data_IF_936239265410
#
_entry.id   IF_936239265410
#
_cell.length_a   1.000
_cell.length_b   1.000
_cell.length_c   1.000
_cell.angle_alpha   90.00
_cell.angle_beta   90.00
_cell.angle_gamma   90.00
#
_symmetry.space_group_name_H-M   'P 1'
#
loop_
_entity.id
_entity.type
_entity.pdbx_description
1 polymer ?
#
# COMPACT_ATOMS: atom_id res chain seq x y z
N UNK A 1 -14.12 18.17 -16.02
CA UNK A 1 -13.75 16.51 -16.15
C UNK A 1 -12.22 16.28 -16.92
N UNK A 2 -10.78 15.44 -16.55
CA UNK A 2 -10.50 15.54 -17.46
C UNK A 2 -11.11 14.53 -19.18
N UNK A 3 -10.27 14.87 -20.12
CA UNK A 3 -11.08 13.96 -20.80
C UNK A 3 -11.02 12.49 -20.34
N UNK A 4 -11.69 11.64 -21.35
CA UNK A 4 -12.01 9.57 -21.27
C UNK A 4 -10.23 9.76 -21.87
N UNK A 5 -9.76 10.15 -22.55
CA UNK A 5 -8.30 9.40 -22.88
C UNK A 5 -7.13 9.47 -21.60
N UNK A 6 -7.21 10.61 -20.93
CA UNK A 6 -6.37 11.07 -19.55
C UNK A 6 -7.07 10.31 -18.47
N UNK A 7 -8.58 9.68 -18.42
CA UNK A 7 -8.49 8.44 -17.62
C UNK A 7 -8.38 7.10 -18.02
N UNK A 8 -8.01 6.90 -19.48
CA UNK A 8 -7.36 5.72 -20.36
C UNK A 8 -5.79 5.37 -19.51
N UNK A 9 -5.43 6.60 -19.50
CA UNK A 9 -3.60 6.57 -19.42
C UNK A 9 -3.67 6.61 -18.10
N UNK A 10 -4.16 7.54 -16.79
CA UNK A 10 -4.38 7.41 -15.57
C UNK A 10 -4.60 5.96 -14.99
N UNK A 11 -5.37 5.14 -15.77
CA UNK A 11 -6.25 4.03 -15.04
C UNK A 11 -5.83 2.84 -15.14
N UNK A 12 -5.00 2.83 -16.08
CA UNK A 12 -4.47 1.95 -17.42
C UNK A 12 -5.66 1.09 -18.12
N UNK A 13 -6.61 1.68 -18.16
CA UNK A 13 -7.89 0.92 -18.57
C UNK A 13 -8.69 1.17 -20.32
N UNK A 14 -8.87 0.28 -21.04
CA UNK A 14 -9.37 0.68 -22.03
C UNK A 14 -10.83 1.61 -22.08
N UNK A 15 -10.40 2.32 -23.39
CA UNK A 15 -11.97 3.38 -23.21
C UNK A 15 -12.87 2.85 -23.12
N UNK A 16 -13.43 1.40 -23.47
CA UNK A 16 -14.32 1.07 -23.39
C UNK A 16 -15.01 0.89 -22.19
N UNK A 17 -13.82 0.65 -21.27
CA UNK A 17 -14.05 0.84 -19.36
C UNK A 17 -14.85 2.13 -19.10
N UNK A 18 -13.76 2.82 -19.49
CA UNK A 18 -13.80 4.73 -18.84
C UNK A 18 -15.43 4.79 -19.33
N UNK A 19 -16.00 4.58 -20.89
CA UNK A 19 -16.90 4.94 -21.23
C UNK A 19 -18.39 4.47 -20.42
N UNK A 20 -18.37 2.79 -20.22
CA UNK A 20 -19.04 2.47 -19.43
C UNK A 20 -19.28 3.34 -17.72
N UNK A 21 -17.91 3.20 -17.20
CA UNK A 21 -17.83 4.27 -16.43
C UNK A 21 -18.98 5.95 -16.05
N UNK A 22 -18.79 6.27 -17.23
CA UNK A 22 -19.17 7.51 -17.65
C UNK A 22 -21.08 7.58 -17.88
N UNK A 23 -21.46 6.48 -18.29
CA UNK A 23 -22.28 5.98 -18.64
C UNK A 23 -23.04 5.61 -17.50
N UNK A 24 -22.62 4.58 -16.22
CA UNK A 24 -22.96 4.53 -15.32
C UNK A 24 -23.35 5.92 -14.35
N UNK A 25 -22.00 7.15 -14.39
CA UNK A 25 -21.89 8.06 -13.56
C UNK A 25 -23.34 8.79 -14.04
N UNK A 26 -23.43 9.08 -15.35
CA UNK A 26 -24.78 9.70 -15.94
C UNK A 26 -26.28 9.23 -15.43
N UNK A 27 -26.19 7.89 -15.51
CA UNK A 27 -27.53 7.27 -15.04
C UNK A 27 -27.75 7.69 -13.37
N UNK A 28 -26.61 7.90 -12.48
CA UNK A 28 -26.54 8.38 -11.36
C UNK A 28 -27.11 9.85 -11.34
N UNK A 29 -26.80 10.44 -12.54
CA UNK A 29 -27.12 12.06 -12.46
C UNK A 29 -26.07 12.79 -11.98
N UNK A 30 -24.88 12.54 -11.91
CA UNK A 30 -23.64 12.85 -11.30
C UNK A 30 -22.85 13.29 -12.26
N UNK A 31 -22.58 12.89 -13.66
CA UNK A 31 -22.49 13.82 -14.97
C UNK A 31 -23.04 14.06 -15.79
N UNK A 32 -22.88 15.12 -16.60
CA UNK A 32 -23.32 15.66 -18.14
C UNK A 32 -22.32 15.21 -18.66
N UNK A 33 -22.51 14.39 -19.79
CA UNK A 33 -21.66 14.09 -21.30
C UNK A 33 -22.42 14.50 -22.57
N UNK A 34 -21.74 15.50 -23.22
CA UNK A 34 -22.06 16.02 -24.66
C UNK A 34 -21.28 16.10 -24.74
N UNK A 35 -21.37 15.52 -26.48
CA UNK A 35 -20.41 15.01 -27.92
C UNK A 35 -19.50 15.95 -28.24
N UNK A 36 -18.25 15.73 -27.75
CA UNK A 36 -17.10 16.31 -28.00
C UNK A 36 -16.43 17.27 -26.89
N UNK A 37 -17.20 17.49 -25.66
CA UNK A 37 -16.67 18.45 -24.10
C UNK A 37 -16.23 16.94 -23.68
N UNK A 38 -15.64 17.88 -22.48
CA UNK A 38 -15.17 17.12 -21.36
C UNK A 38 -16.61 17.04 -20.17
N UNK A 39 -16.79 15.54 -19.68
CA UNK A 39 -17.90 15.61 -18.81
C UNK A 39 -17.92 16.57 -17.72
N UNK A 40 -18.96 17.21 -17.51
CA UNK A 40 -19.11 17.93 -16.63
C UNK A 40 -20.14 17.60 -14.98
N UNK A 41 -19.20 17.55 -13.93
CA UNK A 41 -20.16 17.08 -12.78
C UNK A 41 -20.94 17.55 -12.46
N UNK A 42 -22.06 17.44 -12.31
CA UNK A 42 -23.55 18.00 -12.11
C UNK A 42 -23.60 18.49 -10.24
N UNK A 43 -23.82 19.71 -10.25
CA UNK A 43 -24.05 20.15 -8.78
C UNK A 43 -25.57 19.71 -8.53
N UNK A 44 -25.27 18.60 -7.43
CA UNK A 44 -26.72 18.19 -6.72
C UNK A 44 -27.20 19.39 -5.67
N UNK A 45 -26.43 20.46 -5.93
CA UNK A 45 -26.92 21.34 -4.63
C UNK A 45 -28.53 21.68 -4.58
N UNK A 46 -29.37 21.11 -4.97
CA UNK A 46 -30.80 21.50 -5.19
C UNK A 46 -31.31 19.95 -4.89
N UNK A 47 -30.70 18.73 -4.25
CA UNK A 47 -31.00 17.24 -3.78
C UNK A 47 -30.42 17.05 -2.15
N UNK A 48 -30.12 17.43 -2.05
CA UNK A 48 -29.24 17.31 -0.55
C UNK A 48 -30.12 17.68 0.71
N UNK A 49 -31.07 16.98 0.94
CA UNK A 49 -31.39 17.04 2.35
C UNK A 49 -30.42 16.62 3.14
N UNK A 50 -29.89 17.79 3.84
CA UNK A 50 -28.61 17.73 4.64
C UNK A 50 -28.78 16.49 5.72
N UNK A 51 -30.10 16.26 5.67
CA UNK A 51 -30.33 14.91 6.97
C UNK A 51 -29.94 13.84 5.65
N UNK A 52 -30.03 13.64 4.57
CA UNK A 52 -29.64 12.13 3.73
C UNK A 52 -28.43 11.99 3.72
N UNK A 53 -27.77 13.02 3.79
CA UNK A 53 -25.94 13.01 3.55
C UNK A 53 -25.24 12.65 4.94
N UNK A 54 -25.81 13.44 6.09
CA UNK A 54 -25.48 13.05 7.67
C UNK A 54 -26.13 11.55 7.72
N UNK A 55 -27.12 10.69 7.22
CA UNK A 55 -27.45 9.18 7.67
C UNK A 55 -26.19 8.58 6.82
N UNK A 56 -25.94 8.98 5.37
CA UNK A 56 -24.73 8.47 4.68
C UNK A 56 -23.89 7.84 5.21
N UNK A 57 -23.23 9.14 5.78
CA UNK A 57 -22.12 9.37 6.69
C UNK A 57 -21.83 8.62 8.29
N UNK A 58 -23.19 8.60 8.64
CA UNK A 58 -23.09 7.23 9.74
C UNK A 58 -23.30 5.68 9.35
N UNK A 59 -23.60 5.77 8.44
CA UNK A 59 -23.90 4.31 7.54
C UNK A 59 -22.24 3.90 7.43
N UNK A 60 -21.39 4.70 7.95
CA UNK A 60 -19.86 4.58 7.08
C UNK A 60 -18.83 4.79 8.10
N UNK A 61 -19.57 5.25 9.16
CA UNK A 61 -18.76 5.74 10.47
C UNK A 61 -17.56 4.90 11.03
N UNK A 62 -18.02 3.61 11.06
CA UNK A 62 -16.76 2.63 11.06
C UNK A 62 -15.41 2.57 10.46
N UNK A 63 -16.12 2.78 9.12
CA UNK A 63 -15.12 2.79 7.74
C UNK A 63 -14.21 4.02 7.95
N UNK A 64 -14.77 4.92 7.96
CA UNK A 64 -14.37 6.63 7.86
C UNK A 64 -13.14 6.27 9.47
N UNK A 65 -13.49 5.70 10.27
CA UNK A 65 -12.97 6.16 11.83
C UNK A 65 -11.50 5.62 11.70
N UNK A 66 -11.95 3.89 11.36
CA UNK A 66 -10.51 3.35 10.99
C UNK A 66 -9.75 3.65 9.99
N UNK A 67 -10.16 4.27 8.72
CA UNK A 67 -9.43 4.88 7.91
C UNK A 67 -8.28 6.06 8.41
N UNK A 68 -9.30 6.48 9.28
CA UNK A 68 -8.70 7.80 10.29
C UNK A 68 -7.41 7.47 11.04
N UNK A 69 -8.00 6.38 11.96
CA UNK A 69 -6.65 5.72 12.44
C UNK A 69 -5.84 5.00 12.02
N UNK A 70 -5.74 4.90 10.72
CA UNK A 70 -5.18 4.27 10.21
C UNK A 70 -3.86 5.19 9.77
N UNK A 71 -4.31 6.31 8.88
CA UNK A 71 -3.75 7.29 8.80
C UNK A 71 -2.51 7.90 9.85
N UNK A 72 -3.50 8.01 11.19
CA UNK A 72 -2.08 8.07 12.17
C UNK A 72 -1.37 7.37 12.28
N UNK A 73 -1.27 6.27 11.69
CA UNK A 73 -0.40 5.19 12.19
C UNK A 73 0.87 4.98 11.13
N UNK A 74 0.28 5.24 9.28
CA UNK A 74 1.09 4.88 8.88
C UNK A 74 1.65 6.19 8.05
N UNK A 75 0.94 7.38 7.49
CA UNK A 75 1.25 8.84 7.01
C UNK A 75 2.55 9.48 7.74
N UNK A 76 2.69 9.57 9.00
CA UNK A 76 4.21 9.86 9.21
C UNK A 76 5.11 9.42 8.49
N UNK A 77 5.00 8.46 8.70
CA UNK A 77 6.58 7.71 8.21
C UNK A 77 6.74 7.85 6.72
N UNK A 78 5.79 7.72 5.75
CA UNK A 78 5.92 8.41 4.67
C UNK A 78 5.97 9.59 4.36
N UNK A 79 5.58 10.21 5.03
CA UNK A 79 5.64 11.73 4.43
C UNK A 79 7.16 12.28 5.18
N UNK A 80 7.31 12.06 6.57
CA UNK A 80 9.27 12.10 6.67
C UNK A 80 9.90 11.56 5.67
N UNK A 81 9.90 10.22 5.06
CA UNK A 81 10.38 9.67 4.37
C UNK A 81 10.37 10.65 3.10
N UNK A 82 9.72 10.72 2.77
CA UNK A 82 9.27 11.72 1.20
C UNK A 82 9.64 13.32 1.04
N UNK A 83 9.72 13.92 2.49
CA UNK A 83 10.73 14.92 2.32
C UNK A 83 12.25 15.14 2.87
N UNK A 84 12.53 14.12 2.78
CA UNK A 84 14.24 13.83 2.95
C UNK A 84 14.79 14.71 1.86
N UNK A 85 15.30 15.85 1.77
CA UNK A 85 16.53 16.01 0.77
C UNK A 85 15.67 16.96 -0.22
N UNK A 86 14.40 17.49 0.34
CA UNK A 86 13.42 18.04 -0.11
C UNK A 86 13.01 19.85 0.61
N UNK A 87 13.48 20.42 -0.54
CA UNK A 87 12.81 21.90 -0.56
C UNK A 87 11.62 21.88 -0.15
N UNK A 88 10.64 21.84 0.70
CA UNK A 88 9.08 22.12 0.79
C UNK A 88 8.81 22.99 0.30
N UNK A 89 9.89 24.53 0.41
CA UNK A 89 8.78 25.65 -0.22
C UNK A 89 8.66 26.00 -2.03
N UNK A 90 9.72 24.70 -2.40
CA UNK A 90 9.06 24.91 -4.09
C UNK A 90 8.20 24.18 -4.14
N UNK A 91 7.72 23.14 -3.71
CA UNK A 91 6.37 22.39 -4.42
C UNK A 91 5.34 23.34 -4.35
N UNK A 92 4.92 22.66 -5.28
CA UNK A 92 3.18 22.88 -5.84
C UNK A 92 2.19 23.05 -4.61
N UNK A 93 1.09 24.14 -4.20
CA UNK A 93 0.35 24.28 -3.64
C UNK A 93 1.18 24.45 -2.01
N UNK A 94 2.33 24.62 -1.48
CA UNK A 94 2.90 24.85 -0.70
C UNK A 94 1.70 25.93 0.33
N UNK A 95 2.20 27.08 -0.59
CA UNK A 95 2.24 28.62 -0.13
C UNK A 95 0.48 28.45 0.24
N UNK A 96 -0.18 27.96 -0.81
CA UNK A 96 -1.64 27.99 -0.51
C UNK A 96 -2.15 27.06 0.70
N UNK A 97 -1.24 26.22 0.43
CA UNK A 97 -1.86 25.09 1.89
C UNK A 97 -1.29 25.75 3.49
N UNK A 98 -0.28 26.24 3.51
CA UNK A 98 -0.03 27.51 4.91
C UNK A 98 -0.72 28.30 4.92
N UNK A 99 -1.31 29.43 3.61
CA UNK A 99 -2.17 29.87 4.06
C UNK A 99 -4.19 29.32 4.13
N UNK A 100 -4.18 28.18 3.84
CA UNK A 100 -5.25 27.87 4.03
C UNK A 100 -5.47 27.39 5.46
N UNK A 101 -4.06 26.53 5.95
CA UNK A 101 -4.16 26.46 7.43
C UNK A 101 -3.82 27.42 8.65
N UNK A 102 -3.43 28.19 8.03
CA UNK A 102 -3.31 29.82 8.79
C UNK A 102 -4.88 30.48 8.82
N UNK A 103 -5.75 30.25 8.41
CA UNK A 103 -7.51 30.40 8.07
C UNK A 103 -8.34 29.86 8.89
N UNK A 104 -7.76 28.32 9.46
CA UNK A 104 -8.42 27.15 9.97
C UNK A 104 -9.35 26.76 8.68
N UNK A 105 -9.20 26.49 7.32
CA UNK A 105 -9.97 26.03 6.40
C UNK A 105 -10.54 26.50 6.08
N UNK A 106 -11.03 27.76 6.40
CA UNK A 106 -12.28 28.90 6.26
C UNK A 106 -12.26 29.06 4.81
N UNK A 107 -11.39 29.91 4.36
CA UNK A 107 -10.91 30.87 3.33
C UNK A 107 -10.38 29.96 1.67
N UNK A 108 -10.07 28.48 2.00
CA UNK A 108 -9.51 27.85 0.92
C UNK A 108 -9.77 26.25 1.03
N UNK A 109 -10.40 26.25 2.01
CA UNK A 109 -10.71 24.50 2.22
C UNK A 109 -9.42 23.95 2.48
N UNK A 110 -9.71 22.33 2.45
CA UNK A 110 -8.81 21.20 2.92
C UNK A 110 -8.08 21.06 1.52
N UNK A 111 -8.48 21.43 0.72
CA UNK A 111 -7.94 21.27 -1.02
C UNK A 111 -6.28 21.63 -0.99
N UNK A 112 -6.06 22.65 -0.61
CA UNK A 112 -4.58 22.56 -0.69
C UNK A 112 -3.71 22.08 0.07
N UNK A 113 -4.25 21.95 1.26
CA UNK A 113 -2.91 20.96 2.10
C UNK A 113 -3.06 19.13 1.51
N UNK A 114 -4.47 18.75 1.34
CA UNK A 114 -4.41 17.47 1.03
C UNK A 114 -3.69 17.61 -0.84
N UNK A 115 -3.67 18.41 -1.46
CA UNK A 115 -2.82 18.41 -2.74
C UNK A 115 -1.20 18.38 -2.24
N UNK A 116 -0.82 19.29 -1.21
CA UNK A 116 0.43 19.28 -0.91
C UNK A 116 0.94 17.98 -0.66
N UNK A 117 -0.07 17.12 0.33
CA UNK A 117 0.09 15.98 0.70
C UNK A 117 0.64 15.03 -0.36
N UNK A 118 -0.19 14.69 -1.11
CA UNK A 118 -0.08 14.50 -2.34
C UNK A 118 1.56 14.71 -2.96
N UNK A 119 1.99 16.00 -3.29
CA UNK A 119 2.55 16.02 -4.14
C UNK A 119 4.05 15.79 -3.10
N UNK A 120 3.88 15.67 -1.88
CA UNK A 120 5.18 15.26 -1.00
C UNK A 120 4.98 13.86 -1.32
N UNK A 121 4.43 12.97 -1.70
CA UNK A 121 4.26 11.94 -1.40
C UNK A 121 4.66 11.25 -3.16
N UNK A 122 4.67 12.00 -4.16
CA UNK A 122 4.49 11.88 -5.32
C UNK A 122 6.21 11.72 -5.27
N UNK A 123 6.94 13.21 -4.82
CA UNK A 123 8.26 13.20 -5.05
C UNK A 123 9.05 12.35 -4.19
N UNK A 124 8.63 11.21 -2.86
CA UNK A 124 9.60 10.23 -2.34
C UNK A 124 9.96 9.62 -3.41
N UNK A 125 9.19 9.63 -4.95
CA UNK A 125 9.67 8.17 -6.15
C UNK A 125 9.04 7.05 -5.50
N UNK A 126 8.02 6.59 -5.04
CA UNK A 126 7.53 5.41 -4.97
C UNK A 126 5.71 5.43 -5.35
N UNK A 127 5.35 5.15 -6.35
CA UNK A 127 4.31 5.31 -6.63
C UNK A 127 2.62 4.88 -5.86
N UNK A 128 3.40 3.91 -4.74
CA UNK A 128 2.02 3.35 -3.71
C UNK A 128 2.19 4.33 -3.02
N UNK A 129 2.65 4.85 -2.21
CA UNK A 129 2.23 6.22 -1.46
C UNK A 129 1.30 7.37 -1.91
N UNK A 130 1.49 7.64 -3.29
CA UNK A 130 0.26 8.47 -3.63
C UNK A 130 -0.70 7.51 -3.99
N UNK A 131 -0.63 6.46 -4.73
CA UNK A 131 -2.07 5.69 -4.95
C UNK A 131 -2.68 5.33 -3.87
N UNK A 132 -1.76 5.05 -2.76
CA UNK A 132 -2.31 4.62 -1.45
C UNK A 132 -3.23 6.04 -0.91
N UNK A 133 -2.18 7.15 -1.26
CA UNK A 133 -3.13 8.20 -0.26
C UNK A 133 -3.87 8.44 -1.25
N UNK A 134 -3.92 8.78 -2.69
CA UNK A 134 -5.17 9.04 -3.23
C UNK A 134 -6.75 7.91 -3.18
N UNK A 135 -6.26 6.98 -2.85
CA UNK A 135 -7.38 6.05 -2.36
C UNK A 135 -7.79 6.08 -0.67
N UNK A 136 -6.63 6.37 0.10
CA UNK A 136 -7.89 7.16 1.14
C UNK A 136 -8.74 8.15 1.43
N UNK A 137 -8.18 9.26 0.08
CA UNK A 137 -8.98 10.31 -0.24
C UNK A 137 -10.78 9.85 -0.95
N UNK A 138 -10.71 8.41 -0.76
CA UNK A 138 -12.44 8.16 -1.24
C UNK A 138 -13.02 8.08 -0.15
N UNK A 139 -12.56 7.36 1.02
CA UNK A 139 -12.94 7.45 2.51
C UNK A 139 -12.77 7.81 3.05
N UNK A 140 -12.33 9.10 3.47
CA UNK A 140 -12.01 9.87 4.71
C UNK A 140 -13.22 10.76 4.60
N UNK A 141 -14.07 11.39 3.56
CA UNK A 141 -15.13 12.33 3.42
C UNK A 141 -14.61 13.47 4.28
N UNK A 142 -13.36 14.28 3.90
CA UNK A 142 -12.75 15.52 4.39
C UNK A 142 -13.86 16.49 3.65
N UNK A 143 -13.88 15.87 2.84
CA UNK A 143 -14.95 17.50 2.05
C UNK A 143 -16.09 17.74 2.91
N UNK A 144 -16.92 16.69 3.35
CA UNK A 144 -18.62 16.51 4.31
C UNK A 144 -17.78 17.17 5.62
N UNK A 145 -17.09 16.77 6.15
CA UNK A 145 -16.60 17.35 7.63
C UNK A 145 -15.85 19.04 7.70
N UNK A 146 -14.97 19.41 6.01
CA UNK A 146 -14.67 20.89 6.78
C UNK A 146 -16.51 21.62 5.68
N UNK A 147 -16.77 21.00 5.01
CA UNK A 147 -17.79 21.91 4.14
C UNK A 147 -18.78 22.27 4.26
N UNK A 148 -19.85 21.38 5.02
CA UNK A 148 -20.76 20.69 5.35
C UNK A 148 -20.92 20.47 6.93
N UNK A 149 -20.35 20.38 7.65
CA UNK A 149 -20.36 20.07 8.94
C UNK A 149 -19.98 21.43 10.03
N UNK A 150 -20.77 22.24 10.41
CA UNK A 150 -20.46 23.61 11.20
C UNK A 150 -19.20 23.21 12.39
N UNK A 151 -20.45 21.88 12.98
CA UNK A 151 -19.85 21.45 14.37
C UNK A 151 -18.16 21.00 14.00
N UNK A 152 -18.08 20.32 12.88
CA UNK A 152 -16.42 20.05 12.67
C UNK A 152 -15.80 21.70 12.38
N UNK A 153 -16.15 22.44 11.00
CA UNK A 153 -15.35 23.36 10.93
C UNK A 153 -15.09 24.35 11.97
N UNK A 154 -16.34 24.62 13.33
CA UNK A 154 -16.00 25.55 14.28
C UNK A 154 -14.55 25.01 14.75
N UNK A 155 -14.69 23.87 15.68
CA UNK A 155 -14.15 23.36 16.51
C UNK A 155 -12.72 22.74 15.35
N UNK A 156 -12.87 22.27 15.22
CA UNK A 156 -11.10 22.08 14.32
C UNK A 156 -10.09 23.49 14.20
N UNK A 157 -11.37 24.66 13.34
CA UNK A 157 -10.21 25.64 12.72
C UNK A 157 -9.49 26.43 13.83
N UNK A 158 -10.02 26.67 15.18
CA UNK A 158 -9.09 26.53 16.15
C UNK A 158 -7.63 26.19 16.54
N UNK A 159 -7.61 24.83 16.10
CA UNK A 159 -6.66 23.76 16.26
C UNK A 159 -5.72 23.90 15.39
N UNK A 160 -6.05 23.54 13.90
CA UNK A 160 -5.61 23.92 12.63
C UNK A 160 -4.63 25.23 12.99
N UNK A 161 -5.01 26.35 13.23
CA UNK A 161 -4.16 27.49 13.13
C UNK A 161 -3.43 27.07 14.22
N UNK A 162 -3.06 26.90 15.45
CA UNK A 162 -2.23 26.55 16.12
C UNK A 162 -0.95 25.31 15.25
N UNK A 163 -1.70 24.25 14.81
CA UNK A 163 -0.94 23.46 13.77
C UNK A 163 -0.14 24.60 12.74
N UNK A 164 -0.84 25.39 11.80
CA UNK A 164 -0.83 26.14 10.85
C UNK A 164 0.92 26.86 11.09
N UNK A 165 1.31 27.41 12.46
CA UNK A 165 2.22 28.21 13.07
C UNK A 165 3.36 27.40 12.97
N UNK A 166 3.37 26.17 13.46
CA UNK A 166 4.22 25.49 13.62
C UNK A 166 4.70 24.43 12.16
N UNK A 167 3.97 23.95 11.08
CA UNK A 167 4.21 23.57 10.30
C UNK A 167 5.25 23.41 9.20
N UNK A 168 5.00 25.09 9.30
CA UNK A 168 6.46 25.25 7.88
C UNK A 168 7.72 25.47 8.16
N UNK A 169 8.16 25.97 9.98
CA UNK A 169 8.98 25.35 10.12
C UNK A 169 9.61 24.33 10.82
N UNK A 170 9.16 23.41 10.75
CA UNK A 170 9.42 21.63 11.08
C UNK A 170 9.16 21.08 9.71
N UNK A 171 8.53 21.40 9.12
CA UNK A 171 8.57 20.72 7.63
C UNK A 171 9.96 21.32 6.72
N UNK A 172 10.85 22.20 6.93
CA UNK A 172 11.49 22.90 6.81
C UNK A 172 13.46 22.43 7.27
N UNK A 173 12.86 21.94 8.64
CA UNK A 173 13.66 21.43 9.58
C UNK A 173 14.60 20.23 8.57
N UNK A 174 15.69 19.68 9.25
CA UNK A 174 16.35 18.59 8.51
C UNK A 174 16.42 17.34 9.68
N UNK A 175 15.82 17.43 10.96
CA UNK A 175 15.47 16.71 11.83
C UNK A 175 14.40 15.51 11.53
N UNK A 176 14.23 14.35 10.88
CA UNK A 176 13.07 13.37 10.87
C UNK A 176 12.05 13.16 11.88
N UNK A 177 12.94 12.99 13.10
CA UNK A 177 12.20 12.29 14.51
C UNK A 177 11.52 13.78 14.79
N UNK A 178 11.83 15.08 14.46
CA UNK A 178 10.93 16.39 15.14
C UNK A 178 9.31 16.20 14.26
N UNK A 179 9.93 15.89 12.73
CA UNK A 179 8.86 15.73 11.16
C UNK A 179 8.03 14.95 12.12
N UNK A 180 8.45 13.33 12.61
CA UNK A 180 7.54 12.55 12.47
C UNK A 180 6.62 12.68 13.73
N UNK A 181 7.19 13.07 15.06
CA UNK A 181 6.19 13.35 15.63
C UNK A 181 5.21 14.40 16.02
N UNK A 182 5.68 15.34 15.40
CA UNK A 182 4.72 16.43 14.89
C UNK A 182 3.61 15.77 13.66
N UNK A 183 3.88 15.06 12.98
CA UNK A 183 3.07 14.71 11.46
C UNK A 183 1.99 13.49 12.82
N UNK A 184 3.21 12.67 13.61
CA UNK A 184 1.99 11.58 14.02
C UNK A 184 1.12 12.56 14.98
N UNK A 185 1.27 13.95 15.96
CA UNK A 185 0.04 14.40 16.76
C UNK A 185 -0.77 15.40 15.84
N UNK A 186 -0.32 15.86 14.95
CA UNK A 186 -1.37 16.22 14.10
C UNK A 186 -2.29 15.05 13.58
N UNK A 187 -1.98 14.12 12.95
CA UNK A 187 -3.06 13.08 12.56
C UNK A 187 -3.89 12.50 13.72
N UNK A 188 -3.41 12.15 14.61
CA UNK A 188 -4.07 11.73 15.82
C UNK A 188 -5.19 12.80 16.63
N UNK A 189 -4.78 13.98 16.46
CA UNK A 189 -5.54 15.06 16.52
C UNK A 189 -6.82 15.24 15.52
N UNK A 190 -6.34 15.37 14.63
CA UNK A 190 -7.53 15.01 13.41
C UNK A 190 -8.54 13.69 13.41
N UNK A 191 -7.98 12.73 13.83
CA UNK A 191 -8.40 11.30 14.27
C UNK A 191 -9.71 11.62 15.39
N UNK A 192 -8.79 12.11 16.82
CA UNK A 192 -10.09 12.69 17.54
C UNK A 192 -11.43 13.57 17.14
N UNK A 193 -10.13 14.73 16.36
CA UNK A 193 -11.69 15.43 16.07
C UNK A 193 -12.40 14.90 15.56
N UNK A 194 -12.58 13.53 14.60
CA UNK A 194 -13.79 13.15 13.57
C UNK A 194 -14.27 11.89 14.28
N UNK A 195 -13.73 11.20 15.39
CA UNK A 195 -14.40 11.31 16.10
C UNK A 195 -15.66 11.48 16.91
N UNK A 196 -15.26 12.66 17.56
CA UNK A 196 -15.61 13.42 18.12
C UNK A 196 -17.19 14.19 17.17
N UNK A 197 -16.89 14.45 16.40
CA UNK A 197 -17.66 14.87 14.92
C UNK A 197 -18.88 13.77 14.78
N UNK A 198 -18.67 12.49 14.67
CA UNK A 198 -18.74 11.29 14.05
C UNK A 198 -20.02 10.72 15.07
N UNK A 199 -19.88 11.15 16.70
CA UNK A 199 -20.21 10.99 18.33
C UNK A 199 -21.26 11.76 18.20
N UNK A 200 -21.09 13.13 17.61
CA UNK A 200 -22.01 14.49 18.14
C UNK A 200 -23.29 14.05 16.73
N UNK A 201 -22.54 13.57 15.85
CA UNK A 201 -24.15 13.27 14.94
C UNK A 201 -24.41 12.02 14.94
N UNK A 202 -23.84 11.44 15.28
CA UNK A 202 -24.85 9.68 15.65
C UNK A 202 -25.92 9.91 16.78
N UNK A 203 -25.71 10.95 18.12
CA UNK A 203 -26.15 11.39 18.99
C UNK A 203 -27.65 12.12 18.34
N UNK A 204 -27.18 13.57 17.34
CA UNK A 204 -28.27 14.00 16.86
C UNK A 204 -29.49 13.16 15.75
N UNK A 205 -28.87 12.08 15.97
CA UNK A 205 -29.40 11.60 14.29
C UNK A 205 -29.45 10.16 15.19
N UNK A 206 -30.70 9.34 16.18
CA UNK A 206 -31.07 8.36 16.79
C UNK A 206 -31.72 7.29 15.85
N UNK A 207 -31.64 7.07 14.62
CA UNK A 207 -32.67 6.20 14.05
C UNK A 207 -31.66 5.76 13.05
N UNK A 208 -30.36 5.66 13.50
CA UNK A 208 -29.54 5.28 12.07
C UNK A 208 -28.99 3.94 12.75
N UNK A 209 -29.69 2.81 12.21
CA UNK A 209 -29.37 1.35 12.47
C UNK A 209 -28.19 1.21 11.45
N UNK A 210 -26.55 0.91 11.95
CA UNK A 210 -25.71 0.59 10.86
C UNK A 210 -25.97 -1.08 10.54
N UNK A 211 -26.53 -0.62 9.01
CA UNK A 211 -26.46 -1.56 7.87
C UNK A 211 -24.75 -1.61 7.35
N UNK A 212 -24.70 -3.21 7.33
CA UNK A 212 -23.24 -3.57 6.45
C UNK A 212 -22.63 -2.19 5.25
N UNK A 213 -21.66 -1.32 5.66
CA UNK A 213 -21.10 -0.14 5.51
C UNK A 213 -20.46 -0.29 4.35
N UNK A 214 -19.57 0.66 4.04
CA UNK A 214 -18.70 0.52 2.92
C UNK A 214 -17.48 -0.08 3.80
N UNK A 215 -16.97 -1.39 2.98
CA UNK A 215 -15.75 -1.34 3.35
C UNK A 215 -14.39 -0.93 2.71
N UNK A 216 -13.38 -0.46 3.34
CA UNK A 216 -12.25 -0.03 2.96
C UNK A 216 -11.96 -1.29 2.08
N UNK A 217 -11.29 -0.83 0.25
CA UNK A 217 -10.43 -1.25 -0.07
C UNK A 217 -9.46 -1.01 -0.92
N UNK A 218 -8.13 -1.32 -1.29
CA UNK A 218 -7.10 -1.05 -2.00
C UNK A 218 -6.60 -2.52 -2.54
N UNK A 219 -6.20 -1.48 -4.16
CA UNK A 219 -5.66 -3.09 -4.97
C UNK A 219 -4.65 -2.18 -5.71
N UNK A 220 -3.44 -2.58 -5.55
CA UNK A 220 -2.41 -2.09 -5.68
C UNK A 220 -2.03 -2.63 -7.60
N UNK A 221 -2.53 -3.93 -7.93
CA UNK A 221 -2.60 -4.44 -8.77
C UNK A 221 -3.72 -4.02 -9.90
N UNK A 222 -4.64 -2.79 -9.71
CA UNK A 222 -5.44 -2.73 -10.84
C UNK A 222 -4.66 -2.75 -12.27
N UNK A 223 -5.28 -3.49 -12.88
CA UNK A 223 -5.03 -3.34 -14.80
C UNK A 223 -3.78 -4.09 -14.72
N UNK A 224 -3.19 -5.13 -13.89
CA UNK A 224 -2.45 -5.86 -14.17
C UNK A 224 -2.92 -7.88 -14.06
N UNK A 225 -4.03 -7.85 -13.54
CA UNK A 225 -4.66 -8.60 -13.37
C UNK A 225 -4.95 -9.78 -14.86
N UNK A 226 -3.75 -10.26 -15.43
CA UNK A 226 -4.35 -11.52 -16.35
C UNK A 226 -3.94 -12.41 -15.40
N UNK A 227 -4.90 -13.69 -15.75
CA UNK A 227 -5.33 -14.71 -15.39
C UNK A 227 -3.47 -15.44 -15.54
N UNK A 228 -2.96 -15.61 -16.41
CA UNK A 228 -2.06 -16.05 -16.68
C UNK A 228 -0.68 -15.81 -15.85
N UNK A 229 -0.59 -14.36 -15.45
CA UNK A 229 0.31 -13.44 -14.58
C UNK A 229 0.25 -13.99 -13.44
N UNK A 230 -1.42 -14.74 -12.40
CA UNK A 230 -1.39 -15.18 -11.18
C UNK A 230 -0.78 -16.56 -11.30
N UNK A 231 -0.51 -17.17 -12.47
CA UNK A 231 -0.21 -18.49 -12.43
C UNK A 231 1.26 -18.57 -12.69
N UNK A 232 1.75 -17.43 -13.19
CA UNK A 232 3.58 -17.60 -13.44
C UNK A 232 3.91 -16.92 -11.88
N UNK A 233 2.85 -15.86 -11.38
CA UNK A 233 3.65 -15.41 -10.28
C UNK A 233 3.83 -16.87 -8.81
N UNK A 234 2.78 -17.87 -9.21
CA UNK A 234 2.03 -18.69 -8.26
C UNK A 234 3.53 -19.89 -8.35
N UNK A 235 3.63 -20.16 -9.64
CA UNK A 235 4.83 -21.15 -10.17
C UNK A 235 6.06 -20.45 -9.99
N UNK A 236 6.10 -19.53 -9.88
CA UNK A 236 7.56 -18.75 -9.43
C UNK A 236 7.76 -18.90 -7.73
N UNK A 237 7.00 -18.72 -7.26
CA UNK A 237 6.80 -19.25 -5.71
C UNK A 237 7.28 -20.50 -4.97
N UNK A 238 6.56 -21.53 -5.69
CA UNK A 238 6.51 -23.00 -5.84
C UNK A 238 7.54 -23.23 -6.27
N UNK A 239 8.48 -22.65 -7.31
CA UNK A 239 9.85 -23.37 -7.62
C UNK A 239 10.93 -22.42 -6.79
N UNK A 240 10.65 -21.29 -6.41
CA UNK A 240 11.17 -20.56 -5.30
C UNK A 240 11.36 -21.37 -3.91
N UNK A 241 10.16 -21.67 -3.81
CA UNK A 241 10.23 -22.63 -2.11
C UNK A 241 10.64 -23.81 -2.14
N UNK A 242 10.94 -24.27 -3.18
CA UNK A 242 11.36 -25.51 -3.78
C UNK A 242 10.38 -26.67 -3.33
N UNK A 243 9.23 -26.70 -3.97
CA UNK A 243 8.23 -27.48 -4.35
C UNK A 243 8.21 -28.13 -5.51
N UNK A 244 8.85 -27.32 -6.76
CA UNK A 244 9.25 -27.68 -7.75
C UNK A 244 10.81 -27.30 -8.11
N UNK A 245 11.90 -28.07 -7.58
CA UNK A 245 13.39 -28.03 -7.75
C UNK A 245 13.75 -28.03 -9.23
N UNK A 246 15.07 -27.55 -8.91
CA UNK A 246 15.45 -27.59 -10.39
C UNK A 246 15.90 -29.12 -10.62
N UNK A 247 15.66 -29.47 -12.14
CA UNK A 247 15.25 -30.58 -12.62
C UNK A 247 14.43 -31.39 -12.48
N UNK A 248 13.34 -30.71 -11.47
CA UNK A 248 11.62 -31.17 -11.60
C UNK A 248 10.74 -30.70 -12.79
N UNK A 249 10.03 -32.05 -13.26
CA UNK A 249 8.90 -31.50 -14.25
C UNK A 249 8.02 -30.62 -13.35
N UNK A 250 6.83 -30.10 -14.20
CA UNK A 250 6.17 -29.26 -13.94
C UNK A 250 4.99 -30.00 -14.43
N UNK A 251 4.09 -30.16 -13.37
CA UNK A 251 2.61 -30.62 -13.77
C UNK A 251 2.52 -30.34 -15.56
N UNK A 252 1.30 -31.78 -15.73
CA UNK A 252 1.32 -31.20 -17.06
C UNK A 252 0.16 -30.04 -17.50
N UNK A 253 0.07 -29.15 -19.03
CA UNK A 253 -0.38 -28.40 -19.38
C UNK A 253 -2.54 -28.91 -18.20
N UNK A 254 -2.66 -29.49 -18.98
CA UNK A 254 -3.95 -29.85 -18.80
C UNK A 254 -4.24 -30.07 -16.93
N UNK A 255 -3.21 -30.37 -16.14
CA UNK A 255 -3.20 -30.46 -14.79
C UNK A 255 -3.48 -29.15 -14.10
N UNK A 256 -2.05 -28.43 -14.86
CA UNK A 256 -1.94 -27.40 -14.45
C UNK A 256 -3.70 -25.62 -14.52
N UNK A 257 -4.30 -26.06 -16.20
CA UNK A 257 -5.29 -25.85 -16.11
C UNK A 257 -6.76 -25.90 -15.30
N UNK A 258 -6.52 -27.53 -15.46
CA UNK A 258 -7.49 -27.77 -14.24
C UNK A 258 -7.60 -27.26 -12.19
N UNK A 259 -5.82 -26.81 -12.29
CA UNK A 259 -5.37 -26.66 -11.09
C UNK A 259 -5.89 -25.19 -10.63
N UNK A 260 -5.93 -24.42 -11.48
CA UNK A 260 -6.47 -22.89 -11.67
C UNK A 260 -7.55 -22.44 -12.26
N UNK A 261 -8.47 -23.51 -12.81
CA UNK A 261 -9.35 -23.30 -13.37
C UNK A 261 -9.32 -22.41 -14.63
N UNK A 262 -8.38 -22.27 -15.38
CA UNK A 262 -8.53 -21.48 -16.57
C UNK A 262 -8.51 -22.49 -17.68
N UNK A 263 -7.81 -21.40 -19.00
CA UNK A 263 -7.74 -22.71 -20.06
C UNK A 263 -6.49 -22.87 -20.20
N UNK A 264 -6.40 -24.00 -21.30
CA UNK A 264 -5.17 -24.96 -21.52
C UNK A 264 -4.24 -23.39 -22.19
N UNK A 265 -4.71 -22.56 -23.22
CA UNK A 265 -3.76 -21.41 -24.08
C UNK A 265 -3.58 -20.62 -22.54
N UNK A 266 -4.37 -20.50 -21.68
CA UNK A 266 -3.84 -19.32 -20.27
C UNK A 266 -2.50 -20.16 -19.96
N UNK A 267 -2.59 -21.15 -19.77
CA UNK A 267 -1.64 -22.16 -18.94
C UNK A 267 0.01 -22.22 -20.14
N UNK A 268 -0.48 -22.03 -21.31
CA UNK A 268 0.99 -21.95 -22.17
C UNK A 268 1.18 -21.06 -22.15
N UNK A 269 0.77 -19.79 -22.21
CA UNK A 269 0.93 -18.47 -22.34
C UNK A 269 1.85 -17.96 -20.81
N UNK A 270 1.56 -18.70 -19.52
CA UNK A 270 2.46 -18.59 -18.51
C UNK A 270 3.36 -19.21 -18.40
N UNK A 271 3.49 -20.60 -18.89
CA UNK A 271 4.60 -21.79 -18.87
C UNK A 271 5.64 -21.10 -19.97
N UNK A 272 5.13 -20.15 -21.08
CA UNK A 272 6.03 -19.68 -21.89
C UNK A 272 6.69 -17.87 -21.31
N UNK A 273 6.25 -17.60 -20.73
CA UNK A 273 6.61 -16.26 -19.75
C UNK A 273 7.52 -16.86 -19.08
N UNK A 274 7.55 -17.95 -18.03
CA UNK A 274 8.30 -18.55 -17.66
C UNK A 274 9.79 -19.17 -17.78
N UNK A 275 9.11 -19.63 -18.91
CA UNK A 275 10.46 -20.06 -19.78
C UNK A 275 11.32 -18.39 -20.04
N UNK A 276 10.96 -17.59 -20.98
CA UNK A 276 11.33 -16.45 -21.49
C UNK A 276 12.07 -15.82 -20.23
N UNK A 277 11.26 -15.67 -18.83
CA UNK A 277 12.15 -15.50 -17.88
C UNK A 277 13.24 -16.70 -17.12
N UNK A 278 13.72 -17.76 -18.13
CA UNK A 278 14.84 -18.69 -17.61
C UNK A 278 14.28 -19.56 -16.64
N UNK A 279 13.47 -19.56 -15.79
CA UNK A 279 13.19 -20.72 -14.83
C UNK A 279 12.77 -21.73 -15.53
N UNK A 280 12.24 -22.51 -16.12
CA UNK A 280 11.59 -23.42 -16.87
C UNK A 280 11.83 -23.52 -18.24
N UNK A 281 12.07 -25.20 -18.92
CA UNK A 281 12.32 -25.01 -20.75
C UNK A 281 11.66 -26.33 -20.54
N UNK A 282 10.64 -26.27 -21.70
CA UNK A 282 9.96 -26.80 -22.04
C UNK A 282 10.24 -27.72 -23.41
N UNK A 283 10.26 -28.90 -22.84
CA UNK A 283 10.78 -29.99 -23.73
C UNK A 283 9.66 -30.63 -24.56
N UNK A 284 9.83 -30.94 -25.96
CA UNK A 284 8.33 -31.60 -26.96
C UNK A 284 8.27 -32.78 -26.90
N UNK A 285 7.01 -32.72 -26.43
CA UNK A 285 6.27 -34.06 -26.14
C UNK A 285 6.73 -34.77 -24.49
N UNK A 286 7.87 -34.21 -23.21
CA UNK A 286 8.08 -34.46 -22.79
C UNK A 286 7.39 -33.47 -20.96
N UNK A 287 7.10 -32.38 -21.73
CA UNK A 287 6.48 -31.40 -20.29
C UNK A 287 7.89 -30.33 -20.04
N UNK A 288 7.16 -29.69 -19.10
CA UNK A 288 8.22 -28.60 -18.64
C UNK A 288 8.99 -28.78 -17.58
N UNK A 289 10.33 -28.69 -17.35
CA UNK A 289 11.12 -28.93 -16.83
C UNK A 289 11.84 -27.19 -15.96
N UNK A 290 11.77 -27.69 -15.04
CA UNK A 290 12.55 -26.79 -13.64
C UNK A 290 14.11 -26.41 -14.36
N UNK A 291 14.42 -25.01 -14.88
CA UNK A 291 16.07 -25.35 -14.86
C UNK A 291 16.75 -23.88 -14.08
N UNK A 292 17.98 -24.12 -13.35
CA UNK A 292 18.61 -23.16 -12.91
C UNK A 292 18.82 -22.31 -14.05
N UNK A 293 18.68 -21.14 -13.66
CA UNK A 293 18.35 -19.23 -14.44
C UNK A 293 20.07 -19.11 -14.90
N UNK A 294 20.23 -18.98 -16.40
CA UNK A 294 21.22 -18.32 -16.72
C UNK A 294 21.42 -16.99 -16.29
N UNK A 295 22.70 -16.13 -16.19
CA UNK A 295 22.60 -15.27 -16.04
C UNK A 295 22.78 -14.03 -16.95
N UNK A 296 23.20 -14.80 -18.65
CA UNK A 296 22.69 -14.32 -20.17
C UNK A 296 21.28 -14.24 -20.26
N UNK A 297 20.27 -14.63 -19.76
CA UNK A 297 19.27 -14.81 -19.48
C UNK A 297 18.39 -13.75 -18.63
N UNK A 298 18.67 -13.61 -17.52
CA UNK A 298 18.54 -12.39 -16.57
C UNK A 298 18.91 -11.49 -17.13
N UNK A 299 19.76 -11.21 -17.90
CA UNK A 299 20.30 -9.84 -18.36
C UNK A 299 19.31 -9.41 -19.51
N UNK A 300 18.80 -10.03 -20.32
CA UNK A 300 17.17 -9.83 -21.26
C UNK A 300 16.41 -9.49 -20.27
N UNK A 301 16.19 -10.06 -19.59
CA UNK A 301 14.94 -8.99 -18.20
C UNK A 301 15.01 -8.13 -18.29
N UNK A 302 16.34 -7.40 -17.88
CA UNK A 302 16.25 -5.99 -18.01
C UNK A 302 15.76 -5.20 -18.63
N UNK A 303 16.03 -5.43 -20.02
CA UNK A 303 15.79 -4.99 -21.46
C UNK A 303 14.26 -5.43 -21.46
N UNK A 304 13.42 -6.09 -20.87
CA UNK A 304 11.96 -6.16 -20.82
C UNK A 304 11.32 -4.87 -20.25
N UNK A 305 10.42 -4.48 -20.51
CA UNK A 305 10.15 -2.99 -19.75
C UNK A 305 8.90 -3.66 -18.68
N UNK A 306 8.26 -4.84 -19.27
CA UNK A 306 6.93 -5.28 -18.19
C UNK A 306 7.70 -6.15 -16.91
N UNK A 307 8.88 -6.66 -17.03
CA UNK A 307 9.59 -6.58 -16.24
C UNK A 307 10.03 -6.33 -15.39
N UNK A 308 10.53 -4.87 -15.96
CA UNK A 308 11.77 -3.74 -15.01
C UNK A 308 10.64 -3.27 -14.13
N UNK A 309 9.15 -2.79 -14.91
CA UNK A 309 7.81 -2.33 -13.46
C UNK A 309 7.59 -3.14 -13.05
N UNK A 310 7.76 -4.92 -13.19
CA UNK A 310 7.41 -5.34 -11.78
C UNK A 310 8.44 -5.72 -10.58
N UNK A 311 10.00 -5.33 -11.09
CA UNK A 311 10.91 -5.21 -10.42
C UNK A 311 11.07 -3.90 -9.78
N UNK A 312 10.30 -2.87 -10.27
CA UNK A 312 10.24 -1.63 -9.77
C UNK A 312 9.39 -2.01 -8.13
N UNK A 313 8.44 -2.30 -9.01
CA UNK A 313 6.64 -2.07 -8.00
C UNK A 313 7.32 -3.02 -6.94
N UNK A 314 8.12 -4.22 -7.22
CA UNK A 314 8.18 -5.23 -5.67
C UNK A 314 9.25 -4.37 -4.59
N UNK A 315 10.36 -3.43 -5.15
CA UNK A 315 11.19 -2.79 -3.97
C UNK A 315 10.42 -1.57 -4.02
N UNK A 316 9.38 -0.82 -4.61
CA UNK A 316 8.61 -0.25 -3.89
C UNK A 316 7.61 -0.36 -3.00
N UNK A 317 7.16 -1.84 -3.06
CA UNK A 317 6.48 -2.72 -1.89
C UNK A 317 7.20 -2.86 -0.69
N UNK A 318 8.93 -3.34 -0.86
CA UNK A 318 9.45 -3.80 0.10
C UNK A 318 9.78 -2.36 1.15
N UNK A 319 9.64 -1.08 0.11
CA UNK A 319 10.34 0.17 1.33
C UNK A 319 9.16 0.64 1.54
N UNK A 320 7.84 0.66 0.93
CA UNK A 320 6.14 0.54 1.97
C UNK A 320 6.58 0.00 3.05
N UNK A 321 6.68 -1.47 3.04
CA UNK A 321 6.72 -2.50 3.87
C UNK A 321 7.53 -1.99 5.18
N UNK A 322 8.84 -1.53 4.53
CA UNK A 322 10.10 -1.03 5.51
C UNK A 322 9.28 0.35 6.43
N UNK A 323 8.26 1.26 6.11
CA UNK A 323 8.01 2.52 6.47
C UNK A 323 6.76 2.21 7.49
N UNK A 324 5.67 0.81 6.75
CA UNK A 324 4.58 0.55 7.62
C UNK A 324 4.52 -0.25 8.63
N UNK A 325 5.62 -1.25 8.34
CA UNK A 325 5.28 -2.24 9.94
C UNK A 325 5.84 -1.81 10.97
N UNK A 326 6.96 -0.87 11.53
CA UNK A 326 6.86 -0.66 12.65
C UNK A 326 5.51 -0.21 13.10
N UNK A 327 5.16 0.71 12.81
CA UNK A 327 3.86 1.33 13.63
C UNK A 327 2.48 -0.30 13.51
N UNK A 328 2.45 -0.53 12.34
CA UNK A 328 1.95 -2.06 12.82
C UNK A 328 2.02 -3.10 13.65
N UNK A 329 3.35 -3.26 13.92
CA UNK A 329 3.79 -4.52 14.68
C UNK A 329 3.19 -3.58 16.03
N UNK A 330 3.60 -2.19 16.44
CA UNK A 330 3.41 -2.01 17.54
C UNK A 330 1.72 -1.89 18.02
N UNK A 331 1.00 -1.46 16.74
CA UNK A 331 -0.15 -1.44 17.05
C UNK A 331 -1.15 -3.46 17.45
N UNK A 332 -0.52 -4.26 16.65
CA UNK A 332 -0.66 -5.04 16.81
C UNK A 332 -0.43 -6.24 18.55
N UNK A 333 1.02 -5.44 18.75
CA UNK A 333 1.52 -6.51 20.12
C UNK A 333 0.86 -6.37 21.04
N UNK A 334 -0.23 -5.65 21.63
CA UNK A 334 -0.60 -5.79 22.87
C UNK A 334 -1.89 -7.14 22.59
N UNK A 335 -2.11 -7.13 21.46
CA UNK A 335 -3.18 -8.12 21.24
C UNK A 335 -3.00 -9.70 21.20
N UNK A 336 -1.39 -9.84 20.67
CA UNK A 336 -1.04 -10.94 20.87
C UNK A 336 -0.98 -11.93 22.24
N UNK A 337 -1.61 -13.17 22.19
CA UNK A 337 -1.73 -14.50 23.40
C UNK A 337 -0.27 -15.10 23.77
N UNK A 338 -0.53 -15.46 24.81
CA UNK A 338 0.74 -16.06 25.06
C UNK A 338 0.98 -17.50 24.46
N UNK A 339 -0.54 -18.02 23.76
CA UNK A 339 -0.36 -19.26 23.29
C UNK A 339 0.10 -19.28 22.29
N UNK A 340 -0.63 -18.01 21.65
CA UNK A 340 0.16 -17.56 19.83
C UNK A 340 1.75 -17.02 19.84
N UNK A 341 2.25 -16.59 21.15
CA UNK A 341 3.59 -16.80 21.18
C UNK A 341 4.50 -17.73 21.50
N UNK A 342 3.70 -19.05 21.76
CA UNK A 342 4.42 -20.56 22.07
C UNK A 342 4.37 -20.94 20.70
N UNK A 343 3.01 -21.12 19.85
CA UNK A 343 3.14 -21.79 18.47
C UNK A 343 3.99 -20.75 17.68
N UNK A 344 4.31 -19.59 18.08
CA UNK A 344 5.86 -18.86 17.22
C UNK A 344 6.60 -19.52 17.16
N UNK A 345 7.08 -20.11 18.70
CA UNK A 345 8.39 -20.22 18.87
C UNK A 345 8.60 -21.67 18.35
N UNK A 346 7.69 -22.79 19.00
CA UNK A 346 7.90 -23.87 18.45
C UNK A 346 7.81 -24.04 16.68
N UNK A 347 7.02 -23.21 16.15
CA UNK A 347 7.73 -23.04 14.60
C UNK A 347 8.69 -22.92 14.15
N UNK A 348 9.57 -21.95 14.56
CA UNK A 348 10.75 -21.24 14.26
C UNK A 348 11.65 -21.88 15.01
N UNK A 349 12.03 -23.60 15.31
CA UNK A 349 12.72 -24.34 15.50
C UNK A 349 12.87 -25.02 13.63
N UNK A 350 11.73 -25.21 13.03
CA UNK A 350 12.24 -25.61 12.08
C UNK A 350 13.16 -24.76 11.38
N UNK A 351 14.03 -25.05 10.50
CA UNK A 351 15.09 -24.78 9.90
C UNK A 351 14.41 -24.08 8.01
N UNK A 352 13.45 -24.44 7.23
CA UNK A 352 13.10 -25.18 6.17
C UNK A 352 11.98 -23.78 5.96
N UNK A 353 11.33 -23.02 7.09
CA UNK A 353 10.69 -21.88 6.84
C UNK A 353 11.13 -20.36 6.97
N UNK A 354 10.07 -19.53 6.40
CA UNK A 354 10.75 -18.11 6.55
C UNK A 354 9.75 -17.79 7.64
N UNK A 355 10.78 -17.26 8.68
CA UNK A 355 9.96 -16.68 9.77
C UNK A 355 9.40 -15.77 9.58
N UNK A 356 10.01 -14.51 8.64
CA UNK A 356 9.44 -13.00 8.63
C UNK A 356 8.50 -13.16 8.19
N UNK A 357 7.75 -14.35 7.09
CA UNK A 357 6.00 -14.54 6.61
C UNK A 357 5.46 -14.77 7.37
N UNK A 358 5.99 -15.89 8.87
CA UNK A 358 4.91 -16.28 9.60
C UNK A 358 4.70 -15.08 10.91
N UNK A 359 6.09 -14.56 11.29
CA UNK A 359 5.43 -13.31 12.26
C UNK A 359 4.72 -12.10 11.52
N UNK A 360 4.68 -11.83 10.17
CA UNK A 360 3.72 -10.76 9.28
C UNK A 360 2.31 -11.41 9.24
N UNK A 361 2.40 -12.36 9.38
CA UNK A 361 0.85 -13.22 9.20
C UNK A 361 0.67 -12.97 10.74
N UNK A 362 1.15 -13.19 11.94
CA UNK A 362 1.03 -12.93 12.97
C UNK A 362 0.52 -11.26 13.89
N UNK A 363 1.35 -10.67 12.87
CA UNK A 363 1.05 -9.43 13.22
C UNK A 363 -0.38 -8.68 12.58
N UNK A 364 -0.62 -9.50 11.07
CA UNK A 364 -1.88 -9.40 10.49
C UNK A 364 -3.18 -9.43 11.22
N UNK A 365 -3.00 -11.04 11.77
CA UNK A 365 -3.96 -11.25 12.52
C UNK A 365 -4.76 -10.46 13.45
N UNK A 366 -3.46 -9.97 14.36
CA UNK A 366 -3.82 -9.27 15.67
C UNK A 366 -3.90 -7.86 15.31
N UNK A 367 -4.04 -7.54 14.06
CA UNK A 367 -4.29 -6.12 13.82
C UNK A 367 -5.94 -5.80 13.53
N UNK A 368 -6.45 -4.90 14.62
CA UNK A 368 -7.56 -4.46 14.69
C UNK A 368 -8.20 -3.49 13.50
N UNK A 369 -7.56 -2.77 12.79
CA UNK A 369 -7.67 -1.80 11.66
C UNK A 369 -7.77 -2.47 10.19
N UNK A 370 -8.88 -2.61 9.99
CA UNK A 370 -9.32 -3.61 8.55
C UNK A 370 -8.47 -3.01 7.70
N UNK A 371 -8.50 -1.31 7.72
CA UNK A 371 -7.71 -1.04 6.78
C UNK A 371 -6.27 -1.13 6.33
N UNK A 372 -5.57 -1.28 7.74
CA UNK A 372 -3.87 -1.33 8.08
C UNK A 372 -4.15 -2.90 7.76
N UNK A 373 -4.68 -4.23 7.83
CA UNK A 373 -4.66 -5.37 7.65
C UNK A 373 -4.69 -5.48 5.81
N UNK A 374 -5.64 -4.80 5.42
CA UNK A 374 -5.70 -4.78 3.67
C UNK A 374 -4.25 -4.18 3.71
N UNK A 375 -3.98 -3.02 3.94
CA UNK A 375 -2.18 -2.46 3.03
C UNK A 375 -1.88 -3.44 3.48
N UNK A 376 -1.53 -4.00 4.49
CA UNK A 376 -0.29 -5.17 4.68
C UNK A 376 -0.38 -6.35 3.87
N UNK A 377 -1.97 -7.01 4.11
CA UNK A 377 -1.75 -8.35 3.13
C UNK A 377 -1.67 -7.42 1.48
N UNK A 378 -2.12 -6.52 0.82
CA UNK A 378 -1.73 -6.36 -0.87
C UNK A 378 -0.42 -6.12 -0.96
N UNK A 379 0.33 -5.25 0.45
CA UNK A 379 1.65 -4.79 -0.17
C UNK A 379 2.52 -6.43 0.27
N UNK A 380 1.96 -7.49 0.74
CA UNK A 380 2.49 -8.28 1.06
C UNK A 380 2.45 -9.13 -0.53
N UNK A 381 1.02 -9.31 -0.97
CA UNK A 381 1.08 -9.91 -1.96
C UNK A 381 2.15 -9.33 -3.23
N UNK A 382 2.35 -8.11 -3.55
CA UNK A 382 3.52 -7.62 -4.32
C UNK A 382 4.66 -8.00 -3.97
N UNK A 383 4.84 -8.41 -2.85
CA UNK A 383 6.10 -9.13 -2.23
C UNK A 383 6.74 -10.72 -2.55
N UNK A 384 5.27 -11.15 -2.66
CA UNK A 384 5.34 -12.61 -3.48
C UNK A 384 6.05 -12.89 -4.90
N UNK A 385 5.82 -11.80 -5.47
CA UNK A 385 6.41 -11.32 -7.22
C UNK A 385 8.03 -12.04 -7.11
N UNK A 386 8.74 -11.07 -5.77
CA UNK A 386 10.07 -10.94 -6.06
C UNK A 386 10.87 -12.34 -5.07
N UNK A 387 9.90 -13.05 -4.35
CA UNK A 387 10.30 -14.36 -3.55
C UNK A 387 11.67 -15.16 -4.67
N UNK A 388 11.25 -15.02 -6.12
CA UNK A 388 12.40 -16.33 -6.78
C UNK A 388 14.02 -15.75 -6.62
N UNK A 389 13.74 -13.91 -6.35
CA UNK A 389 15.18 -13.21 -6.52
C UNK A 389 15.85 -13.66 -5.17
N UNK A 390 14.78 -14.42 -4.17
CA UNK A 390 15.76 -14.38 -2.46
C UNK A 390 16.33 -15.30 -2.73
N UNK A 391 16.00 -17.11 -3.68
CA UNK A 391 16.39 -17.63 -3.77
C UNK A 391 18.08 -18.22 -4.90
N UNK A 392 18.58 -17.59 -5.03
CA UNK A 392 20.09 -17.48 -5.85
C UNK A 392 21.34 -18.25 -4.55
N UNK A 393 21.85 -18.48 -4.72
CA UNK A 393 23.09 -19.29 -4.15
C UNK A 393 23.91 -18.64 -2.56
N UNK A 394 23.12 -17.43 -2.21
CA UNK A 394 23.51 -16.66 -1.16
C UNK A 394 22.43 -17.05 0.18
N UNK A 395 21.39 -17.46 -0.87
CA UNK A 395 20.10 -17.64 0.19
C UNK A 395 19.86 -18.17 1.89
N UNK A 396 21.41 -19.48 2.01
CA UNK A 396 21.61 -19.83 3.16
C UNK A 396 21.92 -18.56 4.16
N UNK A 397 22.47 -18.25 3.61
CA UNK A 397 22.88 -16.94 4.73
C UNK A 397 21.97 -15.36 5.27
N UNK A 398 21.18 -15.21 4.62
CA UNK A 398 20.40 -14.25 4.18
C UNK A 398 19.22 -14.72 5.21
N UNK A 399 18.72 -16.28 4.83
CA UNK A 399 17.31 -16.66 5.35
C UNK A 399 17.90 -16.69 7.01
N UNK A 400 19.03 -17.29 7.29
CA UNK A 400 19.82 -17.65 8.51
C UNK A 400 19.90 -16.29 9.28
N UNK A 401 20.82 -14.96 8.48
CA UNK A 401 20.16 -14.07 9.42
C UNK A 401 19.24 -13.34 9.72
N UNK A 402 18.23 -13.44 8.76
CA UNK A 402 16.37 -12.90 8.78
C UNK A 402 15.95 -13.81 10.19
N UNK A 403 16.07 -15.35 10.05
CA UNK A 403 15.31 -16.09 11.24
C UNK A 403 15.85 -15.84 12.47
N UNK A 404 17.29 -15.37 12.55
CA UNK A 404 18.03 -15.23 13.70
C UNK A 404 17.12 -13.65 14.31
N UNK A 405 16.94 -13.02 13.78
CA UNK A 405 16.73 -11.40 14.07
C UNK A 405 15.19 -11.54 14.06
N UNK A 406 14.37 -12.30 13.66
CA UNK A 406 12.64 -12.47 13.91
C UNK A 406 12.69 -13.36 15.38
N UNK A 407 13.66 -14.09 15.89
CA UNK A 407 13.50 -15.06 16.39
C UNK A 407 14.02 -14.04 17.93
N UNK A 408 14.83 -12.96 17.66
CA UNK A 408 15.03 -12.43 18.52
C UNK A 408 13.83 -11.15 19.05
N UNK A 409 13.41 -10.90 17.49
CA UNK A 409 12.19 -9.55 17.40
C UNK A 409 10.87 -10.83 18.62
N UNK A 410 10.34 -12.29 18.23
CA UNK A 410 9.44 -12.78 19.04
C UNK A 410 10.16 -12.56 20.90
N UNK A 411 11.26 -12.78 21.30
CA UNK A 411 11.50 -12.96 22.63
C UNK A 411 11.38 -11.33 23.15
N UNK A 412 11.60 -10.77 22.75
CA UNK A 412 11.83 -8.99 22.96
C UNK A 412 9.78 -8.64 22.89
N UNK A 413 9.34 -9.48 21.92
CA UNK A 413 7.31 -9.35 22.63
C UNK A 413 7.44 -9.90 24.05
N UNK A 414 8.05 -11.29 24.13
CA UNK A 414 7.57 -12.03 24.89
C UNK A 414 8.12 -11.42 26.14
N UNK A 415 9.00 -10.61 26.06
CA UNK A 415 9.58 -9.56 27.07
C UNK A 415 8.72 -8.22 27.77
N UNK A 416 7.65 -8.50 26.93
CA UNK A 416 6.54 -6.87 26.74
C UNK A 416 7.24 -6.09 25.89
N UNK A 417 8.52 -6.41 24.99
CA UNK A 417 9.39 -4.68 24.67
C UNK A 417 8.78 -4.91 23.38
N UNK A 418 7.56 -4.23 23.55
CA UNK A 418 6.89 -3.92 21.72
C UNK A 418 7.59 -2.84 20.87
N UNK A 419 8.08 -2.39 21.39
CA UNK A 419 9.03 -0.82 20.54
C UNK A 419 10.47 -1.98 19.67
N UNK A 420 11.07 -2.74 20.74
CA UNK A 420 11.97 -3.70 20.48
C UNK A 420 11.71 -4.58 19.44
N UNK A 421 10.37 -5.32 19.63
CA UNK A 421 10.08 -6.16 18.78
C UNK A 421 9.81 -5.50 17.05
N UNK A 422 8.77 -4.41 17.27
CA UNK A 422 8.78 -3.68 15.95
C UNK A 422 9.94 -3.20 15.51
N UNK A 423 10.57 -2.49 16.38
CA UNK A 423 12.33 -1.99 15.79
C UNK A 423 13.18 -3.57 14.67
N UNK A 424 12.98 -4.46 15.50
CA UNK A 424 13.65 -5.49 14.86
C UNK A 424 12.76 -6.25 13.59
N UNK A 425 11.51 -6.17 13.17
CA UNK A 425 10.81 -6.73 12.10
C UNK A 425 11.06 -5.45 11.01
N UNK A 426 10.96 -4.43 11.50
CA UNK A 426 11.15 -3.15 10.27
C UNK A 426 12.78 -3.25 10.29
N UNK A 427 13.74 -3.65 11.02
CA UNK A 427 15.68 -3.76 10.15
C UNK A 427 15.20 -5.30 9.36
N UNK A 428 14.64 -5.82 9.89
CA UNK A 428 14.23 -7.57 8.72
C UNK A 428 14.00 -7.04 7.43
N UNK A 429 13.33 -6.18 7.36
CA UNK A 429 12.32 -5.78 5.34
C UNK A 429 13.41 -4.13 4.94
N UNK A 430 14.16 -3.83 6.08
CA UNK A 430 14.89 -2.63 5.49
C UNK A 430 16.33 -3.23 5.03
N UNK A 431 16.96 -4.56 5.61
CA UNK A 431 18.08 -5.57 5.13
C UNK A 431 17.79 -6.16 3.96
N UNK A 432 16.34 -6.39 4.18
CA UNK A 432 16.26 -7.01 2.60
C UNK A 432 15.57 -6.09 1.54
N UNK A 433 15.43 -5.00 1.27
CA UNK A 433 15.08 -4.18 0.55
C UNK A 433 16.57 -3.79 0.58
N UNK A 434 17.87 -3.71 0.84
CA UNK A 434 18.89 -2.89 0.80
C UNK A 434 19.88 -4.52 -0.11
N UNK A 435 19.42 -5.55 0.36
CA UNK A 435 20.05 -6.65 -0.31
C UNK A 435 19.45 -6.67 -1.78
N UNK A 436 18.31 -6.85 -2.12
CA UNK A 436 17.64 -7.01 -3.22
C UNK A 436 18.03 -5.81 -4.22
N UNK A 437 17.91 -4.75 -3.80
CA UNK A 437 18.44 -3.79 -4.62
C UNK A 437 19.69 -3.91 -4.74
N UNK A 438 20.57 -4.14 -3.99
CA UNK A 438 22.34 -4.29 -4.22
C UNK A 438 22.31 -5.83 -5.24
N UNK A 439 21.56 -6.31 -5.29
CA UNK A 439 21.59 -7.54 -6.09
C UNK A 439 20.69 -7.47 -7.30
N UNK A 440 20.02 -6.79 -6.85
CA UNK A 440 19.12 -6.48 -8.77
C UNK A 440 20.08 -5.56 -9.62
N UNK A 441 21.09 -4.86 -8.83
CA UNK A 441 22.28 -3.73 -9.70
C UNK A 441 22.94 -4.81 -9.77
N UNK A 442 24.18 -5.13 -9.01
CA UNK A 442 24.69 -5.69 -9.33
C UNK A 442 25.33 -7.19 -10.52
N UNK A 443 24.30 -8.27 -9.87
CA UNK A 443 23.88 -9.35 -10.55
C UNK A 443 22.80 -9.22 -11.87
N UNK A 444 21.66 -8.56 -11.58
CA UNK A 444 20.53 -8.39 -12.94
C UNK A 444 21.19 -7.43 -13.89
N UNK A 445 22.37 -6.22 -13.36
CA UNK A 445 22.33 -5.06 -14.52
C UNK A 445 20.67 -4.58 -14.01
N UNK A 446 19.61 -4.22 -13.74
CA UNK A 446 18.66 -3.22 -13.30
C UNK A 446 19.27 -2.04 -12.51
N UNK A 447 19.75 -1.28 -13.35
CA UNK A 447 20.27 0.46 -12.96
C UNK A 447 18.60 1.15 -12.16
N UNK A 448 18.10 0.71 -13.22
CA UNK A 448 16.80 1.75 -12.87
C UNK A 448 16.34 1.64 -11.47
N UNK A 449 16.66 0.43 -10.76
CA UNK A 449 16.19 0.37 -9.28
C UNK A 449 17.73 1.01 -8.54
N UNK A 450 18.16 1.46 -9.04
CA UNK A 450 19.59 1.77 -8.07
C UNK A 450 19.16 3.40 -7.57
N UNK A 451 18.24 3.95 -7.75
CA UNK A 451 17.69 5.05 -7.30
C UNK A 451 16.77 5.19 -6.20
N UNK A 452 16.45 3.54 -5.74
CA UNK A 452 15.19 3.36 -4.68
C UNK A 452 15.63 3.68 -3.67
N UNK A 453 15.46 4.78 -2.65
CA UNK A 453 16.17 4.74 -1.37
C UNK A 453 15.98 3.66 -0.33
N UNK A 454 16.36 3.32 0.29
CA UNK A 454 16.27 2.75 1.79
C UNK A 454 15.81 3.61 2.98
N UNK A 455 14.66 3.64 3.36
CA UNK A 455 14.33 3.79 4.79
C UNK A 455 15.29 4.24 6.12
N UNK A 456 15.80 4.95 6.39
CA UNK A 456 16.58 5.16 7.85
C UNK A 456 15.51 5.18 9.03
N UNK A 457 16.13 4.64 9.98
CA UNK A 457 15.70 4.20 11.39
C UNK A 457 15.30 6.06 11.89
N UNK A 458 13.74 6.23 12.29
CA UNK A 458 13.99 7.09 12.83
C UNK A 458 13.48 6.85 14.57
#
# INVERSE_FOLDING_TARGET
>A
MPSSRMYCEQFHVSRYTINRVFDALRAEGLVDIRPRLAPIVVSTKDTCNSSSTVLEILKQKECILQVYQTFALILPSLLVFSLQGCDVEVLPYYKQAVKALRLGYTAGGWRPPSKLGYEILRIGGNSLFSELYSTFGLYNKLTFFTEECTYFSKHFSQEAVSVANVIPDVLKGDDPHIKYNLLSNMYQKLTEFIENTLNYLSEATPKCHSQTGLRFSWNPMRGQDYCYSKIVDDLNLKIGLGEYSVGMFLPYEKQLANQYEVSISTVRKALSELEQRGFVKTLNGKGTIVIEPDDTKLHRLALNSGYVEKALRYLHALQLMVLIIRPAALAAAPQFTKEELDELADRFTSFDSIYLSDILKAIMRNTTLEPLYIILSETNHLLEWGHHFAYYPSKKHTLSHLNKQVILALQQLREGNADAFADSIADCYRYNLSRMKKHMVEKYKFYHVANIRVPEKY
#
